data_IF_652250899056
#
_entry.id   IF_652250899056
#
_cell.length_a   1.000
_cell.length_b   1.000
_cell.length_c   1.000
_cell.angle_alpha   90.00
_cell.angle_beta   90.00
_cell.angle_gamma   90.00
#
_symmetry.space_group_name_H-M   'P 1'
#
loop_
_entity.id
_entity.type
_entity.pdbx_description
1 polymer ?
#
# COMPACT_ATOMS: atom_id res chain seq x y z
N UNK A 1 1.73 -16.38 -5.12
CA UNK A 1 2.10 -16.20 -4.27
C UNK A 1 0.67 -15.72 -4.17
N UNK A 2 0.03 -16.53 -2.60
CA UNK A 2 -1.27 -16.32 -2.20
C UNK A 2 -1.94 -14.96 -1.09
N UNK A 3 -2.99 -14.49 -1.51
CA UNK A 3 -3.32 -13.32 -1.42
C UNK A 3 -3.73 -13.24 0.59
N UNK A 4 -2.72 -12.49 0.92
CA UNK A 4 -2.73 -12.11 2.54
C UNK A 4 -4.44 -11.87 3.08
N UNK A 5 -5.15 -12.73 4.05
CA UNK A 5 -6.07 -13.06 4.36
C UNK A 5 -6.21 -11.47 5.27
N UNK A 6 -7.61 -10.31 4.92
CA UNK A 6 -7.49 -9.24 5.29
C UNK A 6 -8.49 -9.20 6.98
N UNK A 7 -8.79 -10.41 7.60
CA UNK A 7 -9.25 -10.88 9.02
C UNK A 7 -7.85 -10.57 9.85
N UNK A 8 -7.06 -12.01 9.64
CA UNK A 8 -5.22 -11.96 9.96
C UNK A 8 -5.26 -10.52 10.11
N UNK A 9 -4.97 -10.07 9.15
CA UNK A 9 -4.41 -8.35 9.04
C UNK A 9 -4.88 -7.95 10.24
N UNK A 10 -6.25 -7.39 10.13
CA UNK A 10 -7.13 -6.63 11.24
C UNK A 10 -6.42 -6.77 12.70
N UNK A 11 -6.71 -7.97 12.74
CA UNK A 11 -6.21 -9.11 13.95
C UNK A 11 -5.07 -8.36 14.67
N UNK A 12 -3.70 -8.83 13.81
CA UNK A 12 -2.74 -8.56 14.13
C UNK A 12 -1.79 -6.78 13.97
N UNK A 13 -2.64 -5.91 13.55
CA UNK A 13 -2.62 -4.49 13.42
C UNK A 13 -3.27 -3.60 14.19
N UNK A 14 -4.10 -4.56 14.98
CA UNK A 14 -5.12 -3.66 15.69
C UNK A 14 -6.33 -2.34 15.20
N UNK A 15 -6.39 -3.40 13.47
CA UNK A 15 -7.60 -2.66 13.26
C UNK A 15 -9.18 -3.31 13.39
N UNK A 16 -10.20 -2.39 13.59
CA UNK A 16 -11.34 -2.69 13.57
C UNK A 16 -11.96 -3.68 12.72
N UNK A 17 -12.55 -4.98 13.47
CA UNK A 17 -12.76 -5.72 12.38
C UNK A 17 -13.80 -5.57 11.38
N UNK A 18 -14.38 -4.20 11.81
CA UNK A 18 -15.75 -3.57 10.88
C UNK A 18 -14.93 -2.72 9.97
N UNK A 19 -13.98 -2.85 10.13
CA UNK A 19 -13.27 -1.44 9.09
C UNK A 19 -13.44 -1.99 7.83
N UNK A 20 -13.49 -1.10 6.71
CA UNK A 20 -13.52 -1.53 5.31
C UNK A 20 -12.41 -1.47 5.02
N UNK A 21 -12.10 -2.11 3.83
CA UNK A 21 -10.86 -2.40 3.15
C UNK A 21 -11.33 -1.69 1.85
N UNK A 22 -10.10 -0.57 1.60
CA UNK A 22 -10.16 0.43 1.12
C UNK A 22 -9.14 -0.17 -0.32
N UNK A 23 -8.20 -0.90 -0.27
CA UNK A 23 -7.43 -1.39 -1.05
C UNK A 23 -6.14 -1.85 -0.81
N UNK A 24 -4.87 -2.27 -1.78
CA UNK A 24 -3.70 -2.59 -1.44
C UNK A 24 -2.79 -1.37 -1.72
N UNK A 25 -1.74 -0.78 -1.41
CA UNK A 25 -1.09 0.58 -0.88
C UNK A 25 0.32 0.03 -0.78
N UNK A 26 1.37 0.90 -1.61
CA UNK A 26 3.14 0.51 -1.66
C UNK A 26 3.46 1.60 -0.43
N UNK A 27 4.01 0.64 0.57
CA UNK A 27 4.75 1.66 1.54
C UNK A 27 6.42 1.33 2.02
N UNK A 28 6.54 2.66 2.29
CA UNK A 28 8.48 2.55 2.15
C UNK A 28 8.26 3.09 3.67
N UNK A 29 8.94 2.08 4.54
CA UNK A 29 9.19 1.82 6.07
C UNK A 29 10.06 2.74 6.53
N UNK A 30 10.74 3.33 5.25
CA UNK A 30 12.27 3.90 5.60
C UNK A 30 11.63 5.55 6.29
N UNK A 31 10.70 6.15 4.84
CA UNK A 31 10.20 7.54 4.75
C UNK A 31 8.90 7.92 5.70
N UNK A 32 8.63 6.84 6.02
CA UNK A 32 7.10 6.14 6.22
C UNK A 32 6.16 7.33 5.67
N UNK A 33 5.96 6.88 4.44
CA UNK A 33 5.26 7.60 2.92
C UNK A 33 4.64 6.27 1.99
N UNK A 34 3.67 6.81 1.47
CA UNK A 34 3.20 5.85 0.18
C UNK A 34 3.23 6.05 -1.16
N UNK A 35 3.49 5.37 -2.22
CA UNK A 35 3.17 5.42 -3.08
C UNK A 35 2.51 6.39 -3.81
N UNK A 36 2.33 7.47 -4.24
CA UNK A 36 0.85 8.34 -4.55
C UNK A 36 0.86 7.83 -6.11
N UNK A 37 2.13 7.94 -6.92
CA UNK A 37 2.20 8.17 -8.49
C UNK A 37 3.31 8.25 -8.80
N UNK A 38 3.29 7.37 -10.54
CA UNK A 38 4.58 7.29 -10.96
C UNK A 38 4.36 8.21 -12.21
N UNK A 39 5.54 8.56 -13.17
CA UNK A 39 6.27 9.29 -13.97
C UNK A 39 7.01 8.21 -15.22
N UNK A 40 6.84 7.72 -16.01
CA UNK A 40 7.60 6.88 -17.22
C UNK A 40 7.56 7.72 -18.03
N UNK A 41 9.34 7.65 -18.72
CA UNK A 41 8.86 8.56 -19.93
C UNK A 41 10.39 7.04 -20.21
N UNK A 42 10.61 7.69 -21.78
CA UNK A 42 11.58 7.05 -22.49
C UNK A 42 13.02 7.11 -21.72
N UNK A 43 13.56 8.40 -21.08
CA UNK A 43 14.66 8.37 -19.77
C UNK A 43 14.65 8.68 -18.38
N UNK A 44 13.16 8.50 -18.04
CA UNK A 44 13.49 8.42 -16.68
C UNK A 44 12.32 8.03 -16.20
N UNK A 45 12.33 7.16 -14.92
CA UNK A 45 10.84 6.85 -13.73
C UNK A 45 11.24 7.65 -12.70
N UNK A 46 10.00 8.72 -12.61
CA UNK A 46 10.02 9.44 -11.21
C UNK A 46 8.90 8.99 -10.19
N UNK A 47 9.14 8.88 -8.89
CA UNK A 47 8.17 8.02 -8.16
C UNK A 47 8.10 9.13 -7.21
N UNK A 48 6.62 9.56 -7.28
CA UNK A 48 6.16 10.41 -6.03
C UNK A 48 5.73 10.08 -4.99
N UNK A 49 6.08 9.92 -3.53
CA UNK A 49 5.59 9.46 -2.39
C UNK A 49 4.69 10.92 -1.08
N UNK A 50 3.99 10.14 -0.79
CA UNK A 50 3.04 11.22 -0.08
C UNK A 50 2.92 10.64 1.42
N UNK A 51 3.01 11.49 2.65
CA UNK A 51 2.72 10.86 4.02
C UNK A 51 1.22 10.54 4.49
N UNK A 52 0.14 10.79 3.53
CA UNK A 52 -1.07 10.19 3.86
C UNK A 52 -1.70 9.12 2.73
N UNK A 53 -1.98 8.17 3.71
CA UNK A 53 -2.52 6.62 2.76
C UNK A 53 -4.12 6.92 1.89
N UNK A 54 -4.79 8.00 2.54
CA UNK A 54 -5.80 8.01 1.48
C UNK A 54 -5.62 8.25 0.34
N UNK A 55 -4.33 9.19 -0.03
CA UNK A 55 -3.96 9.63 -1.17
C UNK A 55 -3.18 8.49 -1.94
N UNK A 56 -2.82 7.26 -1.36
CA UNK A 56 -1.76 6.83 -1.93
C UNK A 56 -2.54 6.18 -3.28
N UNK A 57 -1.86 5.22 -3.99
CA UNK A 57 -2.26 4.55 -5.09
C UNK A 57 -3.16 3.28 -4.80
N UNK A 58 -4.11 2.66 -4.99
CA UNK A 58 -4.91 1.87 -4.53
C UNK A 58 -4.97 0.59 -5.62
N UNK A 59 -4.31 -0.95 -4.94
CA UNK A 59 -4.88 -1.71 -6.15
C UNK A 59 -6.11 -2.39 -5.41
N UNK A 60 -7.09 -3.11 -6.65
CA UNK A 60 -7.93 -3.98 -6.28
C UNK A 60 -7.09 -5.24 -5.20
N UNK A 61 -6.46 -6.18 -6.20
CA UNK A 61 -5.92 -7.31 -5.76
C UNK A 61 -4.40 -7.44 -5.15
N UNK A 62 -3.79 -8.25 -4.55
CA UNK A 62 -2.73 -7.49 -3.85
C UNK A 62 -1.35 -7.84 -4.81
N UNK A 63 -1.87 -9.09 -5.54
CA UNK A 63 -0.86 -9.02 -6.80
C UNK A 63 -0.32 -8.20 -8.03
N UNK A 64 -1.32 -7.21 -8.17
CA UNK A 64 -1.25 -5.76 -8.77
C UNK A 64 -0.24 -5.06 -7.96
N UNK A 65 -0.69 -4.97 -6.42
CA UNK A 65 0.68 -4.01 -5.43
C UNK A 65 1.88 -4.82 -5.59
N UNK A 66 2.05 -5.78 -5.81
CA UNK A 66 3.51 -6.91 -5.63
C UNK A 66 3.58 -6.59 -7.10
N UNK A 67 3.11 -6.77 -8.12
CA UNK A 67 3.80 -6.36 -9.78
C UNK A 67 4.06 -5.33 -9.76
N UNK A 68 3.29 -4.29 -9.23
CA UNK A 68 3.80 -2.78 -9.64
C UNK A 68 5.22 -2.21 -8.41
N UNK A 69 5.51 -2.71 -7.44
CA UNK A 69 6.56 -2.45 -6.56
C UNK A 69 7.82 -3.26 -7.12
N UNK A 70 7.63 -4.46 -7.85
CA UNK A 70 8.57 -4.79 -8.40
C UNK A 70 9.16 -4.60 -9.89
N UNK A 71 8.07 -3.82 -10.58
CA UNK A 71 8.30 -3.23 -12.09
C UNK A 71 8.75 -1.79 -11.38
N UNK A 72 8.92 -1.33 -10.50
CA UNK A 72 9.33 0.20 -10.21
C UNK A 72 10.86 0.11 -9.45
N UNK A 73 11.08 -1.52 -9.18
CA UNK A 73 12.57 -1.87 -8.88
C UNK A 73 12.55 -1.54 -7.28
N UNK A 74 11.21 -1.57 -6.09
CA UNK A 74 11.03 -1.24 -5.27
C UNK A 74 10.86 -2.55 -4.05
N UNK A 75 12.04 -3.79 -4.10
CA UNK A 75 11.78 -4.63 -3.85
C UNK A 75 12.88 -4.89 -2.64
N UNK A 76 12.33 -5.03 -1.18
CA UNK A 76 13.60 -4.35 -0.59
C UNK A 76 13.17 -3.23 0.44
N UNK A 77 12.86 -2.44 -0.30
CA UNK A 77 12.86 -0.91 0.12
C UNK A 77 11.26 -0.59 0.62
N UNK A 78 10.15 -0.79 -0.06
CA UNK A 78 8.54 -0.92 0.07
C UNK A 78 8.29 -2.10 0.17
N UNK A 79 6.70 -2.43 1.12
CA UNK A 79 6.13 -3.23 1.02
C UNK A 79 4.93 -2.97 1.00
N UNK A 80 3.96 -4.02 0.72
CA UNK A 80 2.41 -4.10 0.33
C UNK A 80 1.75 -3.95 1.94
N UNK A 81 0.63 -3.10 1.79
CA UNK A 81 0.20 -2.79 3.29
C UNK A 81 -1.42 -2.70 2.62
N UNK A 82 -2.38 -3.38 3.52
CA UNK A 82 -3.89 -3.08 3.02
C UNK A 82 -4.27 -2.04 4.01
N UNK A 83 -4.82 -0.73 3.14
CA UNK A 83 -5.56 0.06 3.73
C UNK A 83 -6.76 0.39 4.09
N UNK A 84 -7.31 0.54 5.71
CA UNK A 84 -8.43 0.31 5.92
C UNK A 84 -8.82 1.93 6.66
N UNK A 85 -10.46 1.62 6.01
CA UNK A 85 -11.40 2.91 6.67
C UNK A 85 -11.53 2.84 8.01
N UNK A 86 -11.25 3.51 9.07
CA UNK A 86 -11.57 3.45 10.41
C UNK A 86 -12.67 4.43 11.01
N UNK A 87 -13.10 5.59 9.94
CA UNK A 87 -13.82 6.04 10.49
C UNK A 87 -12.97 7.78 10.52
N UNK A 88 -12.32 8.23 11.42
CA UNK A 88 -11.90 9.81 11.62
C UNK A 88 -10.25 9.21 10.91
N UNK A 89 -10.17 8.26 10.04
CA UNK A 89 -8.76 7.99 10.25
C UNK A 89 -8.51 6.91 8.96
N UNK A 90 -7.17 7.02 8.43
CA UNK A 90 -6.98 5.42 7.38
C UNK A 90 -5.91 4.51 8.00
N UNK A 91 -5.99 3.32 8.70
CA UNK A 91 -4.85 2.46 9.26
C UNK A 91 -4.56 1.72 7.98
N UNK A 92 -3.36 1.46 7.75
CA UNK A 92 -2.70 0.52 7.44
C UNK A 92 -2.11 -0.57 8.05
N UNK A 93 -2.05 -2.06 7.73
CA UNK A 93 -1.73 -3.27 7.73
C UNK A 93 -0.76 -3.90 6.99
N UNK A 94 0.09 -4.55 7.71
CA UNK A 94 0.58 -5.32 6.60
C UNK A 94 0.94 -6.85 7.13
#
# INVERSE_FOLDING_TARGET
MKEPNLTDIKLRSEIPTGAKFLGWIIYSPIQDDFLWNFRETAHMLAKRWIIYPHMAMRFKKYQQAVKMRDDLDLRGHATIVGAFDCGPEIRIGN
#
